data_IF_563073833096
#
_entry.id   IF_563073833096
#
_cell.length_a   1.000
_cell.length_b   1.000
_cell.length_c   1.000
_cell.angle_alpha   90.00
_cell.angle_beta   90.00
_cell.angle_gamma   90.00
#
_symmetry.space_group_name_H-M   'P 1'
#
loop_
_entity.id
_entity.type
_entity.pdbx_description
1 polymer ?
#
# COMPACT_ATOMS: atom_id res chain seq x y z
N UNK A 1 1.73 -30.64 -13.14
CA UNK A 1 1.43 -29.31 -11.94
C UNK A 1 1.65 -27.84 -12.46
N UNK A 2 0.67 -27.18 -13.22
CA UNK A 2 0.70 -26.14 -13.04
C UNK A 2 1.00 -25.05 -12.28
N UNK A 3 2.17 -23.80 -12.23
CA UNK A 3 1.64 -22.92 -11.04
C UNK A 3 2.38 -21.42 -12.01
N UNK A 4 1.84 -20.74 -11.02
CA UNK A 4 1.86 -19.10 -11.60
C UNK A 4 2.75 -18.44 -10.80
N UNK A 5 3.37 -17.64 -10.75
CA UNK A 5 4.40 -16.60 -10.08
C UNK A 5 4.28 -15.38 -10.85
N UNK A 6 3.82 -14.15 -9.64
CA UNK A 6 3.98 -14.19 -8.50
C UNK A 6 3.10 -14.62 -7.64
N UNK A 7 1.93 -14.70 -8.30
CA UNK A 7 0.02 -15.04 -7.70
C UNK A 7 -0.33 -15.30 -8.97
N UNK A 8 -1.66 -15.49 -8.61
CA UNK A 8 -2.92 -15.98 -9.43
C UNK A 8 -3.54 -14.85 -9.76
N UNK A 9 -3.54 -13.76 -8.76
CA UNK A 9 -4.40 -12.65 -8.62
C UNK A 9 -3.15 -11.44 -9.04
N UNK A 10 -3.16 -11.10 -10.58
CA UNK A 10 -2.16 -10.15 -10.60
C UNK A 10 -3.01 -8.76 -11.69
N UNK A 11 -2.20 -7.90 -11.80
CA UNK A 11 -2.31 -6.17 -12.08
C UNK A 11 -1.54 -5.99 -13.49
N UNK A 12 -2.66 -5.08 -14.29
CA UNK A 12 -1.75 -5.21 -15.86
C UNK A 12 -0.91 -4.43 -15.60
N UNK A 13 0.04 -4.78 -16.33
CA UNK A 13 1.30 -4.29 -16.47
C UNK A 13 2.39 -5.35 -15.66
N UNK A 14 2.09 -6.22 -14.70
CA UNK A 14 2.86 -6.74 -14.24
C UNK A 14 3.78 -8.12 -14.90
N UNK A 15 4.59 -8.77 -14.55
CA UNK A 15 5.53 -9.92 -15.38
C UNK A 15 4.63 -10.82 -14.32
N UNK A 16 4.51 -12.31 -15.00
CA UNK A 16 3.82 -12.96 -14.66
C UNK A 16 4.64 -14.49 -15.19
N UNK A 17 5.13 -15.52 -14.81
CA UNK A 17 5.75 -16.78 -14.87
C UNK A 17 4.41 -17.75 -14.70
N UNK A 18 4.43 -18.38 -15.78
CA UNK A 18 3.57 -19.78 -15.63
C UNK A 18 4.64 -20.67 -15.83
N UNK A 19 4.75 -21.89 -14.98
CA UNK A 19 5.51 -22.69 -14.81
C UNK A 19 4.86 -24.30 -15.06
N UNK A 20 5.20 -25.16 -15.74
CA UNK A 20 4.88 -26.15 -16.10
C UNK A 20 5.66 -27.69 -15.15
N UNK A 21 5.32 -28.19 -14.19
CA UNK A 21 6.46 -29.12 -13.74
C UNK A 21 5.82 -30.78 -13.75
N UNK A 22 6.47 -31.63 -14.50
CA UNK A 22 6.17 -32.96 -14.89
C UNK A 22 6.90 -34.33 -14.18
N UNK A 23 6.10 -34.81 -12.83
CA UNK A 23 6.85 -35.73 -11.98
C UNK A 23 7.10 -36.91 -12.86
N UNK A 24 8.21 -37.27 -13.58
CA UNK A 24 8.72 -38.31 -13.91
C UNK A 24 10.26 -38.37 -13.81
N UNK A 25 10.17 -39.88 -13.38
CA UNK A 25 11.35 -40.24 -12.82
C UNK A 25 11.67 -41.06 -14.28
N UNK A 26 13.19 -40.30 -14.70
CA UNK A 26 14.04 -41.22 -15.73
C UNK A 26 13.91 -40.23 -17.03
N UNK A 27 13.07 -39.41 -17.04
CA UNK A 27 12.81 -38.89 -18.37
C UNK A 27 13.90 -37.36 -17.54
N UNK A 28 14.41 -37.43 -18.57
CA UNK A 28 15.42 -35.79 -18.80
C UNK A 28 15.00 -34.52 -19.43
N UNK A 29 13.83 -34.73 -20.74
CA UNK A 29 13.71 -33.84 -21.89
C UNK A 29 12.14 -34.26 -22.14
N UNK A 30 11.42 -33.09 -21.64
CA UNK A 30 10.40 -32.91 -21.97
C UNK A 30 9.72 -32.05 -22.80
N UNK A 31 9.26 -31.91 -24.03
CA UNK A 31 8.18 -30.77 -24.62
C UNK A 31 7.16 -30.56 -23.94
N UNK A 32 6.58 -29.45 -23.51
CA UNK A 32 5.60 -28.96 -22.96
C UNK A 32 4.72 -28.61 -24.18
N UNK A 33 3.51 -28.50 -23.71
CA UNK A 33 2.32 -27.79 -24.41
C UNK A 33 1.60 -27.18 -23.83
N UNK A 34 1.42 -25.38 -23.81
CA UNK A 34 0.34 -25.08 -22.88
C UNK A 34 -0.78 -24.67 -23.73
N UNK A 35 -1.94 -24.88 -23.19
CA UNK A 35 -3.42 -24.52 -23.41
C UNK A 35 -4.15 -23.49 -22.53
N UNK A 36 -4.99 -22.69 -23.45
CA UNK A 36 -5.65 -21.53 -22.79
C UNK A 36 -7.29 -21.91 -22.99
N UNK A 37 -8.14 -21.64 -22.29
CA UNK A 37 -9.66 -21.70 -22.05
C UNK A 37 -9.86 -22.64 -22.75
N UNK A 38 -9.73 -23.86 -22.39
CA UNK A 38 -10.13 -25.07 -23.23
C UNK A 38 -9.76 -25.22 -24.52
N UNK A 39 -9.20 -24.69 -25.74
CA UNK A 39 -8.26 -24.35 -26.97
C UNK A 39 -7.64 -25.23 -26.67
N UNK A 40 -7.65 -26.18 -27.88
CA UNK A 40 -6.60 -27.39 -28.54
C UNK A 40 -5.13 -26.66 -29.26
N UNK A 41 -5.19 -25.43 -29.04
CA UNK A 41 -4.32 -24.51 -29.93
C UNK A 41 -3.04 -24.48 -28.82
N UNK A 42 -1.88 -25.34 -29.05
CA UNK A 42 -0.93 -24.52 -28.55
C UNK A 42 -0.47 -23.51 -28.49
N UNK A 43 -0.31 -22.47 -27.05
CA UNK A 43 0.46 -21.18 -27.24
C UNK A 43 1.76 -20.82 -26.78
N UNK A 44 2.26 -22.05 -26.43
CA UNK A 44 3.55 -22.22 -26.01
C UNK A 44 4.16 -23.52 -25.30
N UNK A 45 5.31 -23.90 -25.88
CA UNK A 45 6.11 -25.28 -25.92
C UNK A 45 7.10 -25.56 -24.37
N UNK A 46 6.95 -24.39 -24.35
CA UNK A 46 8.29 -23.65 -22.90
C UNK A 46 7.66 -24.50 -21.61
N UNK A 47 8.85 -24.66 -20.44
CA UNK A 47 8.56 -25.21 -19.19
C UNK A 47 8.04 -24.37 -18.38
N UNK A 48 8.40 -23.49 -18.65
CA UNK A 48 8.11 -21.73 -18.38
C UNK A 48 7.25 -20.82 -18.98
N UNK A 49 6.57 -19.82 -18.87
CA UNK A 49 6.33 -19.20 -19.89
C UNK A 49 6.38 -17.76 -19.64
N UNK A 50 6.33 -16.48 -19.90
CA UNK A 50 6.82 -15.55 -18.90
C UNK A 50 5.85 -14.36 -20.41
N UNK A 51 4.81 -13.72 -19.09
CA UNK A 51 3.80 -12.81 -20.21
C UNK A 51 5.25 -11.16 -19.22
N UNK A 52 5.94 -10.56 -20.32
CA UNK A 52 6.71 -9.64 -19.40
C UNK A 52 5.98 -8.23 -18.90
N UNK A 53 4.72 -8.22 -19.34
CA UNK A 53 3.65 -7.27 -19.27
C UNK A 53 2.24 -7.85 -19.28
N UNK A 54 1.33 -8.12 -18.33
CA UNK A 54 -0.31 -8.60 -18.64
C UNK A 54 -1.17 -7.52 -18.58
N UNK A 55 -2.33 -7.93 -19.52
CA UNK A 55 -2.88 -7.12 -19.91
C UNK A 55 -4.15 -8.37 -20.23
N UNK A 56 -5.44 -7.55 -19.83
CA UNK A 56 -6.90 -8.30 -19.34
C UNK A 56 -7.09 -9.32 -21.08
N UNK A 57 -6.38 -9.64 -22.08
CA UNK A 57 -6.45 -10.63 -22.84
C UNK A 57 -5.53 -11.69 -22.57
N UNK A 58 -4.87 -11.84 -21.58
CA UNK A 58 -4.28 -12.62 -20.31
C UNK A 58 -4.62 -13.41 -19.61
N UNK A 59 -5.46 -12.73 -18.71
CA UNK A 59 -6.57 -13.19 -18.61
C UNK A 59 -7.00 -14.70 -18.87
N UNK A 60 -7.59 -15.70 -18.31
CA UNK A 60 -7.88 -17.06 -18.12
C UNK A 60 -7.43 -18.37 -18.01
N UNK A 61 -8.08 -19.49 -18.20
CA UNK A 61 -7.89 -20.85 -17.79
C UNK A 61 -6.34 -21.17 -18.17
N UNK A 62 -5.49 -21.78 -17.72
CA UNK A 62 -3.97 -22.68 -17.91
C UNK A 62 -4.20 -23.60 -17.75
N UNK A 63 -3.69 -24.85 -18.27
CA UNK A 63 -3.29 -26.20 -18.65
C UNK A 63 -2.13 -27.01 -19.67
N UNK A 64 -1.42 -27.77 -18.83
CA UNK A 64 -0.53 -28.01 -19.29
C UNK A 64 -0.13 -29.62 -19.51
N UNK A 65 0.82 -29.79 -20.53
CA UNK A 65 0.55 -31.26 -21.06
C UNK A 65 2.36 -31.86 -21.25
N UNK A 66 2.86 -32.57 -21.54
CA UNK A 66 3.92 -32.54 -21.48
C UNK A 66 4.35 -34.03 -22.35
N UNK A 67 5.05 -34.66 -23.42
CA UNK A 67 5.22 -35.46 -24.26
C UNK A 67 7.31 -35.27 -24.29
N UNK A 68 7.34 -36.72 -23.87
CA UNK A 68 9.07 -37.26 -24.02
C UNK A 68 9.39 -36.59 -25.31
N UNK A 69 10.75 -36.36 -25.16
CA UNK A 69 11.14 -35.37 -26.89
C UNK A 69 11.79 -36.68 -27.37
N UNK A 70 11.56 -37.59 -28.53
CA UNK A 70 12.16 -38.86 -29.00
C UNK A 70 11.60 -40.10 -28.43
N UNK A 71 10.60 -40.26 -27.34
CA UNK A 71 10.07 -41.44 -26.99
C UNK A 71 8.51 -41.39 -27.28
N UNK A 72 8.10 -42.48 -26.26
CA UNK A 72 6.81 -42.43 -26.30
C UNK A 72 5.94 -42.30 -25.18
N UNK A 73 6.48 -41.62 -23.81
CA UNK A 73 6.05 -41.43 -22.66
C UNK A 73 5.03 -40.10 -22.64
N UNK A 74 3.85 -40.11 -22.20
CA UNK A 74 3.41 -38.77 -22.28
C UNK A 74 3.20 -38.48 -21.07
N UNK A 75 2.42 -37.00 -20.34
CA UNK A 75 1.95 -37.15 -18.85
C UNK A 75 0.31 -36.70 -19.37
N UNK A 76 -0.24 -37.04 -17.75
CA UNK A 76 -2.17 -36.38 -18.19
C UNK A 76 -1.46 -34.78 -18.08
N UNK A 77 -3.03 -34.14 -18.74
CA UNK A 77 -3.13 -33.31 -18.63
C UNK A 77 -3.25 -32.40 -17.38
N UNK A 78 -2.77 -31.38 -17.13
CA UNK A 78 -2.85 -30.80 -15.96
C UNK A 78 -3.94 -30.29 -15.38
N UNK A 79 -4.45 -30.09 -14.05
CA UNK A 79 -5.94 -29.35 -13.33
C UNK A 79 -5.55 -27.64 -14.25
N UNK A 80 -6.41 -27.02 -14.62
CA UNK A 80 -6.53 -25.61 -15.05
C UNK A 80 -6.01 -25.11 -13.85
N UNK A 81 -5.33 -23.87 -14.26
CA UNK A 81 -4.90 -22.68 -12.65
C UNK A 81 -6.02 -21.73 -13.57
N UNK A 82 -6.59 -20.47 -13.21
CA UNK A 82 -6.57 -19.45 -13.27
C UNK A 82 -6.00 -17.87 -13.61
N UNK A 83 -5.51 -17.43 -14.13
CA UNK A 83 -4.75 -16.43 -14.04
C UNK A 83 -5.86 -14.98 -14.08
N UNK A 84 -6.17 -14.31 -13.32
CA UNK A 84 -6.98 -13.16 -13.12
C UNK A 84 -5.92 -11.84 -13.22
N UNK A 85 -6.60 -10.81 -13.95
CA UNK A 85 -5.93 -9.69 -14.84
C UNK A 85 -6.60 -8.20 -14.15
N UNK A 86 -6.49 -7.77 -13.07
CA UNK A 86 -6.97 -6.33 -12.39
C UNK A 86 -5.82 -5.33 -12.94
N UNK A 87 -7.30 -4.49 -12.98
CA UNK A 87 -6.24 -2.55 -13.07
C UNK A 87 -5.03 -2.61 -11.87
N UNK A 88 -4.28 -1.58 -12.01
CA UNK A 88 -2.91 -0.86 -10.98
C UNK A 88 -3.50 -0.98 -9.97
N UNK A 89 -3.35 -1.69 -8.91
CA UNK A 89 -3.35 -1.34 -7.55
C UNK A 89 -3.25 -0.51 -6.52
N UNK A 90 -3.76 0.56 -5.63
CA UNK A 90 -3.68 1.45 -4.77
C UNK A 90 -3.48 0.83 -3.67
N UNK A 91 -2.26 1.19 -3.10
CA UNK A 91 -2.21 0.78 -1.79
C UNK A 91 -3.50 1.51 -0.91
N UNK A 92 -3.61 0.93 0.66
CA UNK A 92 -4.35 0.87 1.05
C UNK A 92 -3.92 1.31 2.72
N UNK A 93 -4.20 2.39 3.49
CA UNK A 93 -3.69 2.66 4.67
C UNK A 93 -4.75 3.22 5.65
N UNK A 94 -4.54 2.05 7.01
CA UNK A 94 -5.13 2.59 8.04
C UNK A 94 -4.61 2.34 9.43
N UNK A 95 -5.38 3.66 10.32
CA UNK A 95 -4.71 3.90 12.20
C UNK A 95 -4.98 2.87 12.87
N UNK A 96 -4.31 2.41 13.68
CA UNK A 96 -5.26 1.33 14.72
C UNK A 96 -4.68 1.43 16.15
N UNK A 97 -5.04 1.88 17.43
CA UNK A 97 -6.53 1.56 17.52
C UNK A 97 -7.34 3.34 16.98
N UNK A 98 -6.24 4.13 16.92
CA UNK A 98 -6.69 5.66 17.05
C UNK A 98 -5.98 6.56 16.39
N UNK A 99 -6.18 7.83 15.92
CA UNK A 99 -5.05 8.74 15.03
C UNK A 99 -4.56 9.76 16.51
N UNK A 100 -5.20 9.85 17.46
CA UNK A 100 -5.46 10.92 18.24
C UNK A 100 -4.57 9.93 19.10
N UNK A 101 -3.55 10.74 19.43
CA UNK A 101 -2.44 10.04 20.52
C UNK A 101 -1.55 11.45 21.80
N UNK A 102 -1.50 10.70 22.78
CA UNK A 102 -1.12 11.26 24.11
C UNK A 102 0.29 10.45 24.08
N UNK A 103 1.25 11.05 24.41
CA UNK A 103 2.79 10.55 24.36
C UNK A 103 2.72 9.56 25.68
N UNK A 104 3.65 8.73 24.76
CA UNK A 104 3.74 6.97 25.52
C UNK A 104 2.46 5.88 24.60
N UNK A 105 1.70 6.58 24.10
CA UNK A 105 0.75 5.67 23.41
C UNK A 105 1.16 5.09 22.40
N UNK A 106 1.02 3.64 22.20
CA UNK A 106 1.44 2.61 21.48
C UNK A 106 0.17 3.13 19.92
N UNK A 107 1.13 3.19 18.61
CA UNK A 107 -0.30 2.81 18.00
C UNK A 107 0.62 2.13 16.27
N UNK A 108 -0.46 1.55 15.81
CA UNK A 108 0.16 0.79 14.45
C UNK A 108 -0.13 1.64 13.38
N UNK A 109 0.64 1.92 12.05
CA UNK A 109 -0.09 1.99 10.55
C UNK A 109 0.20 1.30 9.93
N UNK A 110 -0.70 0.24 9.25
CA UNK A 110 -1.10 -0.54 8.26
C UNK A 110 -1.53 -0.68 7.08
N UNK A 111 -0.62 -0.81 6.24
CA UNK A 111 -0.63 -0.25 5.37
C UNK A 111 -0.79 -2.28 3.73
N UNK A 112 -1.68 -2.09 3.56
CA UNK A 112 -2.32 -3.35 2.32
C UNK A 112 -2.53 -3.40 1.37
N UNK A 113 -2.82 -4.37 0.08
CA UNK A 113 -3.10 -4.01 -0.95
C UNK A 113 -4.34 -4.58 -1.06
N UNK A 114 -5.38 -3.87 -1.54
CA UNK A 114 -6.86 -4.90 -2.33
C UNK A 114 -6.46 -5.81 -3.03
N UNK A 115 -6.76 -6.79 -2.73
CA UNK A 115 -7.15 -8.10 -3.89
C UNK A 115 -5.66 -9.06 -3.75
N UNK A 116 -4.58 -8.85 -3.34
CA UNK A 116 -3.59 -9.18 -3.02
C UNK A 116 -2.68 -9.54 -1.73
N UNK A 117 -2.39 -10.83 -1.14
CA UNK A 117 -1.60 -10.75 0.63
C UNK A 117 -0.41 -10.90 0.32
N UNK A 118 0.19 -11.38 -0.82
CA UNK A 118 1.42 -11.99 -0.88
C UNK A 118 2.65 -11.49 -1.75
N UNK A 119 3.87 -11.17 -1.33
CA UNK A 119 5.16 -10.80 -2.05
C UNK A 119 5.23 -9.27 -2.42
N UNK A 120 4.76 -8.74 -1.45
CA UNK A 120 5.04 -7.33 -1.42
C UNK A 120 5.38 -6.68 -0.30
N UNK A 121 6.88 -6.00 -0.98
CA UNK A 121 7.40 -5.11 -0.02
C UNK A 121 6.72 -3.92 0.22
N UNK A 122 6.38 -3.21 0.88
CA UNK A 122 6.03 -1.23 1.71
C UNK A 122 7.18 -0.60 1.66
N UNK A 123 6.75 0.54 1.23
CA UNK A 123 7.58 1.46 1.61
C UNK A 123 6.38 2.79 2.37
N UNK A 124 6.97 3.40 3.09
CA UNK A 124 6.49 4.08 3.71
C UNK A 124 6.89 5.56 4.39
N UNK A 125 6.09 6.75 3.91
CA UNK A 125 6.60 8.03 3.64
C UNK A 125 6.16 9.19 4.79
N UNK A 126 6.20 10.72 5.00
CA UNK A 126 5.71 11.43 5.71
C UNK A 126 5.58 12.60 4.70
N UNK A 127 4.52 13.22 5.03
CA UNK A 127 4.42 14.71 4.00
C UNK A 127 4.73 15.75 4.90
N UNK A 128 6.14 16.44 4.31
CA UNK A 128 6.61 17.49 4.97
C UNK A 128 6.57 18.99 4.30
N UNK A 129 6.48 20.20 4.90
CA UNK A 129 6.47 20.97 4.64
C UNK A 129 7.35 21.53 3.64
N UNK A 130 7.58 20.95 2.49
CA UNK A 130 8.66 21.86 1.89
C UNK A 130 7.86 22.82 0.46
N UNK A 131 8.50 23.70 0.17
CA UNK A 131 8.12 24.30 -1.18
C UNK A 131 8.54 23.85 -2.40
N UNK A 132 9.69 22.83 -1.73
CA UNK A 132 9.79 21.76 -2.98
C UNK A 132 8.77 20.60 -3.08
N UNK A 133 8.47 20.87 -4.22
CA UNK A 133 7.74 19.78 -4.60
C UNK A 133 8.28 18.11 -4.78
N UNK A 134 9.78 17.77 -4.99
CA UNK A 134 10.61 16.90 -5.11
C UNK A 134 10.83 16.42 -4.06
N UNK A 135 10.68 16.89 -2.48
CA UNK A 135 10.88 16.99 -0.93
C UNK A 135 9.45 16.79 -0.32
N UNK A 136 8.43 17.08 -0.93
CA UNK A 136 7.14 16.95 -0.24
C UNK A 136 6.91 15.57 0.54
N UNK A 137 7.06 14.63 0.02
CA UNK A 137 7.18 12.52 0.68
C UNK A 137 8.78 12.58 1.17
N UNK A 138 8.65 12.51 2.52
CA UNK A 138 10.41 12.19 3.02
C UNK A 138 10.21 10.31 3.16
N UNK A 139 11.50 9.32 2.69
CA UNK A 139 11.18 8.48 3.16
C UNK A 139 11.31 7.99 4.70
N UNK A 140 10.69 7.14 5.18
CA UNK A 140 10.96 6.92 6.39
C UNK A 140 12.00 5.80 6.54
N UNK A 141 13.65 5.86 7.36
CA UNK A 141 14.70 5.00 6.92
C UNK A 141 14.73 3.74 7.91
N UNK A 142 13.50 3.55 8.36
CA UNK A 142 13.05 2.18 9.33
C UNK A 142 12.20 1.73 8.63
N UNK A 143 11.84 1.92 7.55
CA UNK A 143 10.62 1.28 6.55
C UNK A 143 11.39 0.02 5.94
N UNK A 144 12.19 -0.73 6.09
CA UNK A 144 12.06 -2.01 6.02
C UNK A 144 12.17 -3.06 7.25
N UNK A 145 10.98 -3.05 7.65
CA UNK A 145 10.50 -4.36 8.78
C UNK A 145 9.95 -5.40 7.63
N UNK A 146 9.84 -6.05 7.04
CA UNK A 146 9.34 -6.64 6.40
C UNK A 146 8.45 -8.41 7.24
N UNK A 147 7.84 -8.13 6.03
CA UNK A 147 6.46 -9.03 5.91
C UNK A 147 5.43 -8.71 7.19
N UNK A 148 4.87 -7.66 6.69
CA UNK A 148 3.40 -7.54 7.17
C UNK A 148 2.83 -6.32 6.79
N UNK A 149 3.40 -5.53 6.40
CA UNK A 149 3.40 -4.09 5.54
C UNK A 149 2.47 -2.87 6.94
N UNK A 150 3.53 -3.06 8.15
CA UNK A 150 2.88 -2.24 9.70
C UNK A 150 3.98 -1.41 9.93
N UNK A 151 3.66 -0.27 10.32
CA UNK A 151 5.10 0.16 11.11
C UNK A 151 4.04 0.52 12.51
N UNK A 152 4.85 0.12 13.43
CA UNK A 152 4.54 -0.12 14.66
C UNK A 152 4.94 1.17 15.69
N UNK A 153 4.55 2.60 16.37
CA UNK A 153 5.06 3.25 16.88
C UNK A 153 5.09 2.69 18.29
N UNK A 154 5.97 2.39 19.37
CA UNK A 154 5.68 1.97 20.62
C UNK A 154 5.56 2.53 21.81
N UNK A 155 5.93 3.85 21.43
CA UNK A 155 5.62 4.95 22.36
C UNK A 155 5.40 6.74 21.61
N UNK A 156 4.41 6.68 21.33
CA UNK A 156 4.26 7.99 20.71
C UNK A 156 5.20 9.14 21.03
N UNK A 157 5.43 10.34 20.67
CA UNK A 157 6.35 11.49 20.78
C UNK A 157 5.76 12.70 19.73
N UNK A 158 5.92 13.83 20.16
CA UNK A 158 5.54 14.97 19.99
C UNK A 158 6.09 14.72 18.11
N UNK A 159 7.54 14.02 18.17
CA UNK A 159 8.03 14.02 16.66
C UNK A 159 7.67 13.23 15.39
N UNK A 160 6.53 11.76 16.05
CA UNK A 160 5.95 11.47 15.11
C UNK A 160 4.35 12.14 14.91
N UNK A 161 4.11 13.07 15.25
CA UNK A 161 3.04 14.04 14.67
C UNK A 161 3.09 14.25 12.78
N UNK A 162 2.53 13.69 11.86
CA UNK A 162 2.36 14.39 10.45
C UNK A 162 1.49 13.18 9.52
N UNK A 163 1.57 13.57 8.60
CA UNK A 163 1.12 12.88 7.20
C UNK A 163 1.69 11.82 6.78
N UNK A 164 0.91 10.78 7.17
CA UNK A 164 1.81 9.45 6.38
C UNK A 164 0.95 9.13 5.43
N UNK A 165 2.03 8.12 4.36
CA UNK A 165 1.35 7.45 2.87
C UNK A 165 2.04 6.69 2.86
N UNK A 166 1.58 5.47 2.21
CA UNK A 166 2.77 4.37 1.73
C UNK A 166 2.52 3.41 0.60
N UNK A 167 3.07 2.95 0.02
CA UNK A 167 3.17 2.51 -1.13
C UNK A 167 3.98 0.87 -1.40
N UNK A 168 4.02 -0.10 -2.30
CA UNK A 168 4.23 -1.25 -2.26
C UNK A 168 4.87 -1.38 -3.53
N UNK A 169 5.91 -2.61 -3.15
CA UNK A 169 6.73 -2.89 -4.60
C UNK A 169 6.27 -4.46 -4.62
N UNK A 170 6.52 -5.24 -5.54
CA UNK A 170 6.96 -6.89 -5.81
C UNK A 170 7.09 -6.71 -6.93
N UNK A 171 7.66 -8.21 -7.43
CA UNK A 171 8.56 -8.51 -8.41
C UNK A 171 9.68 -7.83 -8.89
N UNK A 172 10.22 -8.45 -9.91
CA UNK A 172 11.79 -8.31 -10.42
C UNK A 172 11.12 -8.19 -12.10
N UNK A 173 11.33 -6.96 -12.82
CA UNK A 173 11.59 -5.91 -12.50
C UNK A 173 10.52 -5.35 -11.12
N UNK A 174 11.17 -4.43 -10.26
CA UNK A 174 9.82 -3.92 -9.40
C UNK A 174 8.66 -3.33 -9.79
N UNK A 175 7.35 -3.98 -9.60
CA UNK A 175 5.95 -3.01 -10.12
C UNK A 175 5.72 -2.26 -8.53
N UNK A 176 5.23 -1.06 -9.04
CA UNK A 176 4.71 -0.50 -7.83
C UNK A 176 3.48 -0.61 -7.95
N UNK A 177 2.86 -0.30 -6.59
CA UNK A 177 1.31 0.04 -6.58
C UNK A 177 1.31 1.90 -6.70
N UNK A 178 -0.18 2.31 -6.67
CA UNK A 178 -0.43 3.77 -6.39
C UNK A 178 -0.14 3.89 -4.79
N UNK A 179 0.25 5.06 -4.20
CA UNK A 179 0.30 5.75 -2.89
C UNK A 179 -0.92 5.54 -2.74
N UNK A 180 -1.15 5.22 -1.04
CA UNK A 180 -2.43 4.97 -0.16
C UNK A 180 -2.69 6.47 -0.28
N UNK A 181 -4.29 6.56 0.34
CA UNK A 181 -4.61 7.47 1.14
C UNK A 181 -3.74 8.07 2.35
N UNK A 182 -4.06 9.50 2.63
CA UNK A 182 -3.28 10.08 3.17
C UNK A 182 -3.92 10.17 4.64
N UNK A 183 -3.48 9.84 5.62
CA UNK A 183 -3.81 9.57 7.25
C UNK A 183 -2.73 10.49 7.84
N UNK A 184 -3.14 11.52 8.51
CA UNK A 184 -2.82 12.30 9.85
C UNK A 184 -2.74 11.56 11.17
N UNK A 185 -2.01 11.22 11.66
CA UNK A 185 -1.30 10.77 13.07
C UNK A 185 -0.92 12.23 14.22
N UNK A 186 -1.77 12.47 14.90
CA UNK A 186 -1.66 13.41 16.08
C UNK A 186 -1.10 13.08 17.42
N UNK A 187 -0.31 13.52 17.82
CA UNK A 187 0.45 13.55 19.12
C UNK A 187 0.50 14.50 19.91
N UNK A 188 -0.60 14.57 21.10
CA UNK A 188 -0.31 15.61 22.26
C UNK A 188 0.28 15.25 23.55
N UNK A 189 1.69 16.06 23.81
CA UNK A 189 2.40 16.02 24.90
C UNK A 189 1.24 15.74 26.31
N UNK A 190 1.57 15.11 27.22
CA UNK A 190 0.95 15.33 28.38
C UNK A 190 1.47 16.75 29.31
N UNK A 191 0.47 17.83 28.42
CA UNK A 191 0.34 19.22 29.48
C UNK A 191 -0.82 19.25 29.73
N UNK A 192 -1.10 19.81 30.65
CA UNK A 192 -2.41 20.01 31.71
C UNK A 192 -3.19 20.74 30.19
N UNK A 193 -4.69 20.28 30.38
CA UNK A 193 -5.76 20.57 29.56
C UNK A 193 -5.89 22.40 29.13
N UNK A 194 -5.85 22.38 28.00
CA UNK A 194 -6.09 23.72 27.24
C UNK A 194 -7.65 23.78 26.79
N UNK A 195 -7.83 24.69 27.05
CA UNK A 195 -9.86 25.25 26.55
C UNK A 195 -9.63 26.00 25.54
N UNK A 196 -10.00 25.63 24.55
CA UNK A 196 -10.59 26.45 23.39
C UNK A 196 -11.72 27.36 23.27
N UNK A 197 -11.53 28.32 23.63
CA UNK A 197 -13.00 29.25 23.86
C UNK A 197 -13.31 29.86 22.79
N UNK A 198 -14.25 29.92 21.83
CA UNK A 198 -14.97 30.32 20.90
C UNK A 198 -15.82 31.67 21.52
N UNK A 199 -15.64 32.96 20.82
CA UNK A 199 -16.22 33.87 20.51
C UNK A 199 -16.63 34.71 19.54
N UNK A 200 -18.37 34.61 19.40
CA UNK A 200 -19.21 34.31 20.00
C UNK A 200 -19.37 33.05 20.33
N UNK A 201 -19.53 32.11 21.37
CA UNK A 201 -19.91 30.38 21.52
C UNK A 201 -20.76 30.32 20.62
N UNK A 202 -20.88 29.91 19.60
CA UNK A 202 -22.04 29.27 19.07
C UNK A 202 -21.64 28.27 18.06
N UNK A 203 -22.90 27.45 17.84
CA UNK A 203 -22.33 26.44 16.70
C UNK A 203 -22.54 26.83 15.34
N UNK A 204 -23.46 27.73 15.21
CA UNK A 204 -23.40 28.18 13.58
C UNK A 204 -22.65 29.41 13.70
N UNK A 205 -22.40 29.92 12.80
CA UNK A 205 -21.53 31.54 12.40
C UNK A 205 -22.15 32.08 10.75
N UNK A 206 -22.37 33.42 11.14
CA UNK A 206 -23.15 34.25 9.60
C UNK A 206 -21.31 34.58 9.00
N UNK A 207 -21.33 34.24 7.85
CA UNK A 207 -20.10 33.71 6.69
C UNK A 207 -19.48 35.58 6.65
N UNK A 208 -19.98 36.51 7.53
CA UNK A 208 -19.68 38.15 7.99
C UNK A 208 -19.69 38.60 8.96
N UNK A 209 -19.63 37.68 9.84
CA UNK A 209 -18.91 37.69 11.05
C UNK A 209 -17.83 37.14 11.71
N UNK A 210 -17.25 38.14 12.24
CA UNK A 210 -15.84 37.54 12.85
C UNK A 210 -16.13 36.82 14.07
N UNK A 211 -15.01 35.71 14.14
CA UNK A 211 -14.53 35.07 15.48
C UNK A 211 -13.71 35.02 15.97
N UNK A 212 -13.61 34.90 17.26
CA UNK A 212 -12.17 34.93 17.87
C UNK A 212 -12.31 33.58 18.45
N UNK A 213 -10.87 33.04 18.40
CA UNK A 213 -10.39 31.44 18.93
C UNK A 213 -9.32 32.09 19.77
N UNK A 214 -9.86 31.79 21.36
CA UNK A 214 -8.69 32.43 22.53
C UNK A 214 -8.42 30.68 22.81
N UNK A 215 -7.01 30.09 23.23
CA UNK A 215 -6.53 29.27 24.05
C UNK A 215 -6.31 29.65 25.30
N UNK A 216 -6.91 28.70 26.50
CA UNK A 216 -6.90 29.36 27.99
C UNK A 216 -6.28 28.03 28.23
N UNK A 217 -5.12 28.32 28.88
CA UNK A 217 -3.87 27.36 29.35
C UNK A 217 -4.17 27.14 31.20
N UNK A 218 -4.10 26.33 32.03
CA UNK A 218 -4.70 26.43 33.63
C UNK A 218 -2.98 26.48 34.14
N UNK A 219 -2.18 26.12 32.95
CA UNK A 219 -0.20 26.78 33.44
C UNK A 219 -0.13 27.58 33.09
N UNK A 220 0.84 28.74 33.67
CA UNK A 220 0.95 30.30 33.21
C UNK A 220 2.50 29.88 32.29
N UNK A 221 2.35 28.92 30.95
CA UNK A 221 3.65 28.57 29.94
C UNK A 221 2.98 30.17 28.81
N UNK A 222 4.29 30.96 28.19
CA UNK A 222 4.05 32.10 27.29
C UNK A 222 4.75 31.56 25.71
N UNK A 223 5.23 30.55 26.23
CA UNK A 223 5.87 29.48 25.26
C UNK A 223 4.79 28.80 24.07
N UNK A 224 3.63 28.51 24.12
CA UNK A 224 2.66 27.99 23.39
C UNK A 224 2.71 28.19 21.29
N UNK A 225 1.93 27.76 20.77
CA UNK A 225 1.80 28.37 19.10
C UNK A 225 0.95 27.91 18.99
N UNK A 226 -0.07 28.49 18.34
CA UNK A 226 -1.20 27.87 17.88
C UNK A 226 -1.35 27.14 16.56
N UNK A 227 -1.51 26.25 15.98
CA UNK A 227 -1.81 25.52 14.69
C UNK A 227 -3.42 25.20 14.62
N UNK A 228 -3.78 25.44 13.36
CA UNK A 228 -4.86 25.52 12.49
C UNK A 228 -4.73 24.37 11.57
N UNK A 229 -5.84 23.08 11.54
CA UNK A 229 -5.53 22.29 9.96
C UNK A 229 -7.26 22.21 9.66
N UNK A 230 -7.37 23.03 8.59
CA UNK A 230 -8.64 23.05 7.82
C UNK A 230 -9.19 21.51 6.97
N UNK A 231 -10.13 21.65 6.92
CA UNK A 231 -10.77 20.32 6.36
C UNK A 231 -10.42 19.51 5.16
N UNK A 232 -9.16 20.83 4.26
CA UNK A 232 -8.53 20.47 3.48
C UNK A 232 -7.00 19.92 3.49
N UNK A 233 -7.02 19.46 5.02
CA UNK A 233 -5.82 19.12 5.52
C UNK A 233 -4.25 19.82 5.34
N UNK A 234 -4.26 21.04 5.02
CA UNK A 234 -3.32 21.76 5.01
C UNK A 234 -2.91 22.25 6.24
N UNK A 235 -2.01 23.04 6.57
CA UNK A 235 -1.28 23.51 7.90
C UNK A 235 -1.33 24.99 7.66
N UNK A 236 -1.49 25.62 8.35
CA UNK A 236 -1.60 27.04 8.68
C UNK A 236 -1.25 27.21 10.13
N UNK A 237 -0.52 28.23 10.01
CA UNK A 237 0.08 28.93 11.25
C UNK A 237 -0.87 29.88 11.79
N UNK A 238 -1.14 29.90 12.62
CA UNK A 238 -2.66 31.05 13.58
C UNK A 238 -1.44 32.46 13.81
N UNK A 239 -0.11 32.30 14.00
CA UNK A 239 0.53 33.33 14.81
C UNK A 239 0.79 34.77 14.01
N UNK A 240 -0.19 34.75 12.23
CA UNK A 240 -0.42 35.99 11.39
C UNK A 240 -1.94 36.20 11.41
N UNK A 241 -1.66 37.50 11.94
CA UNK A 241 -3.17 38.69 11.57
C UNK A 241 -4.41 37.76 12.00
N UNK A 242 -5.49 39.27 12.78
CA UNK A 242 -6.54 39.44 13.00
C UNK A 242 -7.55 38.69 11.74
N UNK A 243 -8.60 38.42 11.77
CA UNK A 243 -9.78 37.94 10.92
C UNK A 243 -11.25 38.57 11.82
#
# INVERSE_FOLDING_TARGET
KVSIKPDQHVFRGETVTLRCDIDGEGVTSWKYSWYKDGSDSVFSELQEHTFSSVTESDAGKYSCYGAERGGSRTSNISDEVTLTVSDKPRAVLSVSPQKWLTEGDPVTLICEVKGSSTGWTFSWYTDTVSSDYSKRYQLLSDSSRGAGGNYTVSSAALKHTGVYMCDAKRGKPPYYTWYSNKQLLWVTGVSPPVSLIISPSRTQHFTSVSLSLSCEDQSNSDRWRVRRYTDNKQLEDCSSSRW
#
